data_IF_035839191329
#
_entry.id   IF_035839191329
#
_cell.length_a   1.000
_cell.length_b   1.000
_cell.length_c   1.000
_cell.angle_alpha   90.00
_cell.angle_beta   90.00
_cell.angle_gamma   90.00
#
_symmetry.space_group_name_H-M   'P 1'
#
loop_
_entity.id
_entity.type
_entity.pdbx_description
1 polymer ?
#
# COMPACT_ATOMS: atom_id res chain seq x y z
N UNK A 1 -2.29 -6.11 6.14
CA UNK A 1 -3.14 -7.24 6.32
C UNK A 1 -2.61 -8.57 6.23
N UNK A 2 -1.82 -8.94 7.07
CA UNK A 2 -1.16 -11.08 6.11
C UNK A 2 -2.16 -11.98 6.44
N UNK A 3 -1.88 -13.08 5.77
CA UNK A 3 -2.44 -14.33 5.53
C UNK A 3 -2.89 -14.45 6.68
N UNK A 4 -2.01 -14.84 8.04
CA UNK A 4 -2.00 -15.25 9.61
C UNK A 4 -2.89 -14.39 10.56
N UNK A 5 -3.33 -13.07 9.62
CA UNK A 5 -4.74 -12.18 10.49
C UNK A 5 -3.91 -10.86 11.33
N UNK A 6 -2.20 -10.91 11.16
CA UNK A 6 -1.77 -9.57 11.68
C UNK A 6 -1.76 -8.86 10.92
N UNK A 7 -2.01 -7.34 11.52
CA UNK A 7 -1.83 -6.31 10.96
C UNK A 7 -0.34 -5.63 11.22
N UNK A 8 0.30 -5.35 10.08
CA UNK A 8 1.36 -3.68 10.02
C UNK A 8 0.57 -2.80 9.76
N UNK A 9 1.04 -1.86 10.40
CA UNK A 9 0.87 -0.40 9.91
C UNK A 9 1.83 0.60 9.62
N UNK A 10 1.54 1.32 9.08
CA UNK A 10 2.66 2.61 8.59
C UNK A 10 2.09 3.86 8.35
N UNK A 11 3.01 4.85 8.85
CA UNK A 11 2.36 6.22 8.87
C UNK A 11 3.54 6.85 7.44
N UNK A 12 3.31 7.89 6.88
CA UNK A 12 4.21 8.91 6.43
C UNK A 12 5.18 9.47 6.67
N UNK A 13 6.33 9.48 5.81
CA UNK A 13 7.60 9.54 6.98
C UNK A 13 8.11 11.22 6.09
N UNK A 14 7.48 11.92 6.34
CA UNK A 14 8.29 14.09 5.71
C UNK A 14 9.67 13.85 6.05
N UNK A 15 10.23 14.67 5.04
CA UNK A 15 11.12 15.27 4.99
C UNK A 15 11.45 16.53 4.22
N UNK A 16 12.51 17.39 4.74
CA UNK A 16 12.57 18.53 4.22
C UNK A 16 13.46 18.26 2.85
N UNK A 17 14.44 16.93 2.46
CA UNK A 17 14.67 17.12 1.40
C UNK A 17 14.00 16.26 0.51
N UNK A 18 13.19 16.15 -0.29
CA UNK A 18 11.69 15.80 -1.00
C UNK A 18 12.07 14.19 -1.57
N UNK A 19 13.35 14.35 -1.41
CA UNK A 19 13.50 12.77 -2.33
C UNK A 19 13.57 11.78 -1.17
N UNK A 20 13.40 12.27 0.23
CA UNK A 20 13.77 11.05 1.18
C UNK A 20 12.31 10.98 1.51
N UNK A 21 11.32 11.35 1.12
CA UNK A 21 10.06 11.46 1.63
C UNK A 21 9.43 10.27 1.33
N UNK A 22 8.65 9.16 2.22
CA UNK A 22 7.70 8.07 2.42
C UNK A 22 6.85 8.32 2.62
N UNK A 23 6.01 7.68 1.38
CA UNK A 23 4.66 6.96 1.55
C UNK A 23 4.25 6.00 2.68
N UNK A 24 3.03 6.66 3.38
CA UNK A 24 2.73 5.03 4.35
C UNK A 24 2.47 4.03 4.01
N UNK A 25 2.02 3.70 2.68
CA UNK A 25 2.67 1.97 1.97
C UNK A 25 3.78 1.64 1.77
N UNK A 26 4.55 2.30 1.27
CA UNK A 26 5.93 2.26 1.40
C UNK A 26 6.59 1.95 2.32
N UNK A 27 5.81 2.78 3.43
CA UNK A 27 6.71 2.42 4.80
C UNK A 27 6.28 0.87 5.53
N UNK A 28 4.60 0.88 5.19
CA UNK A 28 4.57 -0.67 5.94
C UNK A 28 5.17 -1.39 5.27
N UNK A 29 4.97 -1.94 3.81
CA UNK A 29 5.76 -2.41 3.05
C UNK A 29 7.35 -3.09 3.87
N UNK A 30 7.96 -1.94 4.07
CA UNK A 30 9.48 -2.09 4.12
C UNK A 30 9.17 -2.84 5.35
N UNK A 31 8.09 -2.72 6.59
CA UNK A 31 8.62 -3.32 7.73
C UNK A 31 8.42 -4.75 7.45
N UNK A 32 7.38 -5.04 6.20
CA UNK A 32 7.20 -6.82 6.18
C UNK A 32 8.15 -7.13 5.48
N UNK A 33 8.87 -6.69 4.82
CA UNK A 33 10.05 -6.78 3.90
C UNK A 33 11.21 -7.32 5.24
N UNK A 34 11.29 -6.69 5.45
CA UNK A 34 11.99 -6.43 7.03
C UNK A 34 12.12 -7.86 8.05
N UNK A 35 11.07 -8.03 7.82
CA UNK A 35 10.70 -9.63 9.00
C UNK A 35 10.75 -10.26 7.88
N UNK A 36 10.89 -10.78 6.62
CA UNK A 36 10.69 -11.42 6.16
C UNK A 36 9.60 -11.83 5.45
N UNK A 37 8.45 -11.05 5.60
CA UNK A 37 7.04 -11.65 5.24
C UNK A 37 6.26 -11.14 4.20
N UNK A 38 6.88 -10.85 2.77
CA UNK A 38 6.32 -9.92 1.79
C UNK A 38 5.33 -11.17 1.18
N UNK A 39 5.84 -12.05 1.89
CA UNK A 39 4.99 -13.31 0.31
C UNK A 39 3.69 -13.41 1.31
N UNK A 40 3.41 -12.76 2.65
CA UNK A 40 1.90 -13.29 3.47
C UNK A 40 1.05 -11.75 2.84
N UNK A 41 1.41 -10.49 2.15
CA UNK A 41 0.29 -9.89 1.98
C UNK A 41 -0.72 -10.40 1.81
N UNK A 42 -1.91 -9.70 2.09
CA UNK A 42 -2.95 -10.17 1.74
C UNK A 42 -4.12 -8.98 1.44
N UNK A 43 -4.11 -8.07 2.42
CA UNK A 43 -4.81 -7.03 2.16
C UNK A 43 -3.91 -5.52 2.54
N UNK A 44 -4.56 -4.49 1.98
CA UNK A 44 -4.22 -3.35 2.49
C UNK A 44 -5.03 -2.28 2.52
N UNK A 45 -5.24 -1.67 3.86
CA UNK A 45 -5.58 -0.56 4.15
C UNK A 45 -5.45 1.35 4.01
N UNK A 46 -5.55 2.00 3.32
CA UNK A 46 -5.37 3.54 3.36
C UNK A 46 -6.58 4.54 3.87
N UNK A 47 -6.00 5.26 4.26
CA UNK A 47 -6.69 6.21 4.76
C UNK A 47 -5.88 7.41 4.74
N UNK A 48 -6.21 8.75 4.37
CA UNK A 48 -5.73 9.89 4.10
C UNK A 48 -5.96 11.29 4.02
N UNK A 49 -5.78 12.52 4.23
CA UNK A 49 -6.16 13.68 4.79
C UNK A 49 -5.38 14.58 4.74
N UNK A 50 -6.52 15.93 5.27
CA UNK A 50 -5.24 17.38 6.25
C UNK A 50 -5.40 17.26 7.40
N UNK A 51 -4.59 16.85 7.97
CA UNK A 51 -4.63 17.50 9.37
C UNK A 51 -5.17 18.53 10.07
N UNK A 52 -5.90 18.66 11.01
CA UNK A 52 -6.14 19.28 11.64
C UNK A 52 -6.73 18.61 13.26
N UNK A 53 -5.94 19.23 14.42
CA UNK A 53 -6.80 19.25 15.67
C UNK A 53 -6.63 17.71 16.15
N UNK A 54 -5.24 16.67 15.74
CA UNK A 54 -5.51 15.43 15.63
C UNK A 54 -6.29 14.46 15.16
N UNK A 55 -7.15 15.20 14.08
CA UNK A 55 -7.82 14.24 13.29
C UNK A 55 -7.80 14.50 11.92
N UNK A 56 -8.49 13.70 11.04
CA UNK A 56 -8.18 14.05 9.66
C UNK A 56 -9.20 14.73 8.95
N UNK A 57 -8.94 15.87 8.01
CA UNK A 57 -10.15 15.93 7.09
C UNK A 57 -10.19 15.22 6.04
N UNK A 58 -11.05 15.10 5.08
CA UNK A 58 -11.28 14.91 3.80
C UNK A 58 -12.41 14.08 3.79
N UNK A 59 -13.54 14.54 2.70
CA UNK A 59 -14.63 13.87 2.22
C UNK A 59 -14.34 12.52 1.09
N UNK A 60 -13.23 12.50 0.24
CA UNK A 60 -13.16 11.93 -0.82
C UNK A 60 -11.68 10.90 -0.77
N UNK A 61 -12.30 9.70 -0.42
CA UNK A 61 -11.26 7.95 -0.69
C UNK A 61 -9.76 9.02 -1.16
N UNK A 62 -8.73 8.12 -0.19
CA UNK A 62 -7.28 8.62 -0.81
C UNK A 62 -6.72 7.58 -1.80
N UNK A 63 -6.59 7.64 -2.73
CA UNK A 63 -5.89 6.33 -3.22
C UNK A 63 -4.74 6.09 -3.67
N UNK A 64 -3.46 5.15 -3.40
CA UNK A 64 -1.83 5.09 -3.74
C UNK A 64 -1.60 5.39 -4.36
N UNK A 65 -0.40 6.45 -4.53
CA UNK A 65 0.32 7.10 -5.78
C UNK A 65 0.92 5.85 -6.45
N UNK A 66 1.19 6.49 -7.85
CA UNK A 66 1.72 5.40 -8.45
C UNK A 66 3.14 5.08 -8.05
N UNK A 67 3.96 5.84 -7.04
CA UNK A 67 5.30 4.48 -6.70
C UNK A 67 4.87 3.91 -5.94
N UNK A 68 3.59 3.78 -4.93
CA UNK A 68 2.97 2.99 -3.80
C UNK A 68 2.70 1.65 -4.92
N UNK A 69 1.75 1.92 -5.92
CA UNK A 69 1.03 1.10 -6.45
C UNK A 69 2.23 0.12 -7.50
N UNK A 70 2.97 0.72 -7.46
CA UNK A 70 4.43 -0.23 -7.84
C UNK A 70 5.06 -0.99 -7.00
N UNK A 71 4.78 -0.60 -5.66
CA UNK A 71 5.38 -1.33 -4.30
C UNK A 71 4.18 -2.24 -4.08
N UNK A 72 3.11 -2.32 -4.46
CA UNK A 72 2.17 -3.26 -3.64
C UNK A 72 2.10 -4.54 -4.95
N UNK A 73 2.43 -3.74 -6.15
CA UNK A 73 2.78 -4.95 -7.11
C UNK A 73 3.98 -6.10 -7.05
N UNK A 74 4.78 -5.45 -6.84
CA UNK A 74 6.15 -6.53 -6.49
C UNK A 74 5.31 -7.37 -5.15
N UNK A 75 4.83 -6.63 -4.36
CA UNK A 75 4.61 -7.72 -3.17
C UNK A 75 3.08 -8.41 -3.38
N UNK A 76 2.41 -8.31 -4.10
CA UNK A 76 1.19 -9.22 -5.06
C UNK A 76 1.66 -10.00 -5.56
N UNK A 77 2.83 -10.10 -6.69
CA UNK A 77 3.30 -11.25 -7.24
C UNK A 77 4.10 -12.33 -6.09
N UNK A 78 4.76 -11.51 -5.30
CA UNK A 78 5.36 -12.41 -4.77
C UNK A 78 4.95 -13.06 -3.48
N UNK A 79 3.15 -12.05 -3.01
CA UNK A 79 2.45 -13.11 -2.35
C UNK A 79 1.31 -13.75 -3.09
N UNK A 80 1.44 -14.21 -4.78
CA UNK A 80 0.68 -15.06 -5.34
C UNK A 80 -0.90 -14.50 -5.36
N UNK A 81 -1.35 -13.22 -4.80
CA UNK A 81 -1.98 -12.66 -4.19
C UNK A 81 -2.64 -11.89 -4.74
N UNK A 82 -3.72 -11.05 -5.45
CA UNK A 82 -4.17 -10.11 -6.32
C UNK A 82 -5.20 -8.96 -5.24
N UNK A 83 -3.79 -8.23 -4.29
CA UNK A 83 -4.56 -7.81 -2.96
C UNK A 83 -5.00 -6.71 -3.14
N UNK A 84 -6.10 -6.87 -2.19
CA UNK A 84 -7.24 -5.40 -2.30
C UNK A 84 -6.77 -4.59 -1.39
N UNK A 85 -7.44 -3.49 -2.12
CA UNK A 85 -6.67 -2.34 -1.75
C UNK A 85 -7.72 -1.27 -1.38
N UNK A 86 -7.45 -1.63 -0.25
CA UNK A 86 -9.61 -0.25 0.57
C UNK A 86 -8.92 0.98 1.28
N UNK A 87 -9.51 2.05 -0.10
CA UNK A 87 -8.90 3.46 0.19
C UNK A 87 -10.39 4.06 1.19
N UNK A 88 -9.76 4.73 1.96
CA UNK A 88 -10.78 5.56 2.72
C UNK A 88 -10.74 7.05 3.03
N UNK A 89 -11.88 7.85 3.22
CA UNK A 89 -11.37 8.93 3.51
C UNK A 89 -10.94 9.44 4.51
N UNK A 90 -10.28 10.79 5.12
CA UNK A 90 -9.96 11.49 6.34
C UNK A 90 -11.01 11.74 6.93
N UNK A 91 -12.46 11.57 6.94
CA UNK A 91 -13.29 11.71 7.93
C UNK A 91 -13.95 9.81 8.12
N UNK A 92 -13.30 9.26 7.24
CA UNK A 92 -13.86 7.71 7.71
C UNK A 92 -15.40 7.16 6.83
N UNK A 93 -16.26 8.06 5.94
CA UNK A 93 -17.28 8.17 5.80
C UNK A 93 -17.53 7.55 4.57
N UNK A 94 -16.61 7.71 4.04
CA UNK A 94 -16.41 6.91 2.31
C UNK A 94 -15.15 6.22 1.98
N UNK A 95 -15.36 5.10 1.14
CA UNK A 95 -14.40 4.25 1.20
C UNK A 95 -14.68 3.95 -0.29
N UNK A 96 -13.69 3.54 -1.02
CA UNK A 96 -13.43 2.31 -2.42
C UNK A 96 -12.23 1.37 -2.07
N UNK A 97 -12.89 0.08 -2.39
CA UNK A 97 -12.06 -0.77 -2.77
C UNK A 97 -11.73 -1.52 -4.24
N UNK A 98 -10.20 -1.61 -4.51
CA UNK A 98 -9.57 -2.14 -5.27
C UNK A 98 -9.12 -3.27 -5.24
N UNK A 99 -8.58 -4.29 -6.09
CA UNK A 99 -7.87 -4.97 -6.56
C UNK A 99 -6.79 -4.23 -7.11
N UNK A 100 -5.28 -4.36 -6.63
CA UNK A 100 -4.19 -4.29 -7.19
C UNK A 100 -3.93 -4.41 -8.59
N UNK A 101 -4.42 -4.95 -9.44
CA UNK A 101 -4.95 -5.42 -10.70
C UNK A 101 -5.49 -4.10 -11.40
N UNK A 102 -6.33 -3.97 -10.86
CA UNK A 102 -7.43 -2.65 -11.60
C UNK A 102 -6.37 -1.52 -11.12
N UNK A 103 -5.81 -1.21 -10.05
CA UNK A 103 -4.74 -0.01 -10.30
C UNK A 103 -3.42 0.13 -10.58
N UNK A 104 -2.70 -1.32 -11.13
CA UNK A 104 -1.73 -1.31 -11.90
C UNK A 104 -1.95 -2.23 -12.83
N UNK A 105 -3.21 -2.04 -14.01
CA UNK A 105 -2.84 -2.90 -14.78
C UNK A 105 -1.25 -2.68 -16.10
N UNK A 106 -1.51 -4.05 -16.55
CA UNK A 106 0.14 -4.38 -17.76
C UNK A 106 0.97 -4.09 -16.72
N UNK A 107 1.23 -4.48 -15.17
CA UNK A 107 1.91 -4.17 -14.53
C UNK A 107 3.39 -4.56 -14.89
N UNK A 108 4.75 -4.33 -14.70
CA UNK A 108 6.42 -4.71 -14.87
C UNK A 108 6.33 -4.94 -13.08
N UNK A 109 7.36 -6.36 -13.38
CA UNK A 109 7.39 -6.63 -12.38
C UNK A 109 8.37 -7.78 -12.25
N UNK A 110 8.49 -8.46 -11.12
CA UNK A 110 9.73 -9.36 -10.92
C UNK A 110 9.51 -11.07 -12.11
N UNK A 111 8.40 -11.19 -12.16
CA UNK A 111 7.99 -12.08 -12.76
C UNK A 111 8.79 -11.98 -14.37
N UNK A 112 8.61 -10.42 -14.79
CA UNK A 112 9.27 -10.52 -15.78
C UNK A 112 10.66 -10.56 -16.37
N UNK A 113 11.24 -10.00 -15.13
CA UNK A 113 12.84 -10.77 -14.52
C UNK A 113 13.15 -11.30 -14.73
N UNK A 114 12.30 -13.18 -14.44
CA UNK A 114 12.46 -14.11 -14.16
C UNK A 114 13.33 -14.65 -12.69
N UNK A 115 12.57 -13.50 -11.91
CA UNK A 115 12.78 -13.93 -10.25
C UNK A 115 11.77 -14.70 -9.39
N UNK A 116 10.55 -14.62 -9.89
CA UNK A 116 10.01 -15.67 -9.51
C UNK A 116 9.37 -16.17 -10.43
N UNK A 117 8.73 -17.71 -10.38
CA UNK A 117 7.79 -17.97 -11.33
C UNK A 117 6.24 -17.37 -11.39
N UNK A 118 6.01 -17.90 -13.03
CA UNK A 118 4.26 -17.74 -13.49
C UNK A 118 3.49 -18.51 -12.57
#
# INVERSE_FOLDING_TARGET
>A
LLKSGDVVTGANVENASYGLTLCAETVAVAKIVNEGWIGELAEVAIVGGRPHGGALLGADPVNPCGRCRQILNEAAEQSKTDILVHCASGDGKEGMTYRRSQLRPAAFGPKDLGLIPD
#
